data_IF_507456572092
#
_entry.id   IF_507456572092
#
_cell.length_a   1.000
_cell.length_b   1.000
_cell.length_c   1.000
_cell.angle_alpha   90.00
_cell.angle_beta   90.00
_cell.angle_gamma   90.00
#
_symmetry.space_group_name_H-M   'P 1'
#
loop_
_entity.id
_entity.type
_entity.pdbx_description
1 polymer ?
#
# COMPACT_ATOMS: atom_id res chain seq x y z
N UNK A 1 17.12 -12.77 -2.00
CA UNK A 1 16.58 -12.51 -3.45
C UNK A 1 16.33 -11.04 -2.96
N UNK A 2 16.77 -10.35 -4.58
CA UNK A 2 16.65 -9.24 -4.87
C UNK A 2 14.63 -8.88 -5.25
N UNK A 3 14.06 -8.10 -4.43
CA UNK A 3 12.84 -8.28 -5.04
C UNK A 3 12.77 -6.73 -5.57
N UNK A 4 12.42 -7.05 -6.94
CA UNK A 4 12.29 -5.79 -7.92
C UNK A 4 10.69 -5.10 -7.41
N UNK A 5 10.82 -4.07 -7.20
CA UNK A 5 9.65 -3.16 -7.14
C UNK A 5 9.06 -3.20 -8.44
N UNK A 6 7.87 -3.31 -7.93
CA UNK A 6 7.23 -2.69 -9.52
C UNK A 6 6.69 -0.97 -9.83
N UNK A 7 6.68 -1.23 -11.29
CA UNK A 7 6.61 0.28 -11.84
C UNK A 7 5.22 0.88 -11.88
N UNK A 8 4.63 1.69 -11.09
CA UNK A 8 3.58 2.78 -11.06
C UNK A 8 2.79 2.78 -12.56
N UNK A 9 1.62 2.64 -13.00
CA UNK A 9 1.16 2.82 -13.81
C UNK A 9 0.11 4.01 -14.13
N UNK A 10 0.18 4.62 -12.65
CA UNK A 10 -0.30 5.52 -12.44
C UNK A 10 0.22 7.12 -11.86
N UNK A 11 1.03 7.61 -12.89
CA UNK A 11 1.69 8.57 -12.33
C UNK A 11 1.08 9.95 -12.11
N UNK A 12 -0.09 9.96 -12.21
CA UNK A 12 -1.02 11.53 -12.16
C UNK A 12 -2.09 11.48 -10.99
N UNK A 13 -2.24 10.33 -10.47
CA UNK A 13 -3.20 9.67 -8.60
C UNK A 13 -2.11 8.85 -8.40
N UNK A 14 -2.92 7.89 -7.21
CA UNK A 14 -2.97 7.02 -6.71
C UNK A 14 -1.83 7.73 -5.10
N UNK A 15 -1.09 6.88 -5.05
CA UNK A 15 0.50 7.04 -3.99
C UNK A 15 0.92 8.16 -4.81
N UNK A 16 1.38 7.20 -5.91
CA UNK A 16 2.65 8.28 -6.74
C UNK A 16 2.60 10.05 -6.67
N UNK A 17 1.63 9.97 -7.92
CA UNK A 17 0.58 11.29 -7.39
C UNK A 17 0.50 11.73 -6.65
N UNK A 18 0.04 11.69 -5.13
CA UNK A 18 -0.37 12.09 -3.89
C UNK A 18 0.93 12.67 -3.32
N UNK A 19 2.50 11.24 -3.29
CA UNK A 19 4.20 12.05 -2.85
C UNK A 19 4.26 13.03 -3.34
N UNK A 20 4.23 13.45 -5.20
CA UNK A 20 4.04 14.12 -6.13
C UNK A 20 3.72 15.67 -5.60
N UNK A 21 2.56 15.47 -5.51
CA UNK A 21 2.07 16.97 -5.07
C UNK A 21 2.21 17.33 -3.51
N UNK A 22 2.69 16.14 -2.82
CA UNK A 22 2.79 16.73 -1.24
C UNK A 22 4.76 17.41 -1.19
N UNK A 23 5.20 17.40 -2.38
CA UNK A 23 6.67 17.90 -2.87
C UNK A 23 7.67 16.40 -2.74
N UNK A 24 7.17 15.41 -2.40
CA UNK A 24 8.58 14.56 -2.55
C UNK A 24 8.90 14.29 -3.38
N UNK A 25 9.78 13.23 -3.82
CA UNK A 25 10.55 12.64 -5.09
C UNK A 25 9.71 11.51 -5.12
N UNK A 26 8.67 11.23 -5.73
CA UNK A 26 7.49 10.22 -6.20
C UNK A 26 8.28 8.81 -6.43
N UNK A 27 9.18 8.98 -7.32
CA UNK A 27 10.33 7.85 -7.03
C UNK A 27 10.92 7.24 -6.23
N UNK A 28 11.33 7.51 -5.72
CA UNK A 28 11.77 7.60 -3.91
C UNK A 28 10.75 6.59 -2.85
N UNK A 29 9.88 7.75 -3.01
CA UNK A 29 8.49 7.33 -1.93
C UNK A 29 7.87 5.79 -2.73
N UNK A 30 7.82 5.62 -3.56
CA UNK A 30 6.64 4.76 -4.53
C UNK A 30 7.91 3.68 -4.07
N UNK A 31 9.06 3.31 -4.31
CA UNK A 31 10.52 2.24 -4.01
C UNK A 31 10.43 2.03 -2.61
N UNK A 32 10.35 3.09 -2.01
CA UNK A 32 10.14 2.63 -0.17
C UNK A 32 8.91 1.78 0.31
N UNK A 33 7.81 2.40 -0.47
CA UNK A 33 6.53 1.96 0.19
C UNK A 33 6.19 1.06 -0.57
N UNK A 34 6.81 0.63 -1.36
CA UNK A 34 6.39 -0.89 -2.23
C UNK A 34 7.20 -1.61 -1.65
N UNK A 35 8.96 -1.59 -1.03
CA UNK A 35 9.77 -2.53 -0.20
C UNK A 35 8.64 -2.62 1.15
N UNK A 36 8.03 -1.32 1.54
CA UNK A 36 7.77 -1.95 3.10
C UNK A 36 6.60 -2.55 3.24
N UNK A 37 5.80 -2.15 2.00
CA UNK A 37 4.88 -3.29 1.92
C UNK A 37 4.69 -4.30 1.77
N UNK A 38 5.89 -4.94 1.07
CA UNK A 38 6.07 -5.78 0.70
C UNK A 38 6.71 -6.87 1.84
N UNK A 39 7.26 -6.21 2.85
CA UNK A 39 8.46 -6.81 3.81
C UNK A 39 6.71 -7.11 5.02
N UNK A 40 6.03 -6.02 5.05
CA UNK A 40 4.95 -6.23 5.89
C UNK A 40 3.91 -7.20 5.61
N UNK A 41 3.54 -7.69 4.05
CA UNK A 41 2.71 -8.49 3.96
C UNK A 41 3.08 -10.12 3.95
N UNK A 42 4.78 -9.98 3.83
CA UNK A 42 5.34 -11.81 3.42
C UNK A 42 5.32 -12.16 5.28
N UNK A 43 5.39 -11.49 6.08
CA UNK A 43 5.08 -12.00 7.42
C UNK A 43 3.70 -12.42 7.52
N UNK A 44 2.76 -11.85 6.78
CA UNK A 44 1.86 -12.25 6.97
C UNK A 44 1.11 -13.53 6.07
N UNK A 45 1.51 -14.02 5.23
CA UNK A 45 0.74 -15.83 4.51
C UNK A 45 1.91 -16.16 3.27
N UNK A 46 2.82 -15.29 3.47
CA UNK A 46 3.97 -15.83 2.70
C UNK A 46 3.63 -15.59 0.76
N UNK A 47 2.83 -15.26 0.45
CA UNK A 47 2.17 -14.25 -0.79
C UNK A 47 2.97 -12.81 -1.26
N UNK A 48 3.85 -13.08 -1.94
CA UNK A 48 4.22 -11.51 -2.52
C UNK A 48 3.84 -11.75 -3.95
N UNK A 49 2.89 -10.41 -4.48
CA UNK A 49 2.78 -10.01 -6.00
C UNK A 49 2.87 -8.72 -6.28
N UNK A 50 3.80 -8.64 -6.54
CA UNK A 50 4.26 -6.95 -7.45
C UNK A 50 3.13 -6.20 -7.90
N UNK A 51 1.90 -6.76 -8.46
CA UNK A 51 1.15 -6.26 -9.32
C UNK A 51 -0.08 -5.84 -8.05
N UNK A 52 -0.50 -7.13 -6.96
CA UNK A 52 -1.41 -6.24 -6.03
C UNK A 52 -0.30 -4.98 -5.57
N UNK A 53 0.69 -5.03 -5.19
CA UNK A 53 1.42 -3.66 -4.85
C UNK A 53 1.11 -2.22 -5.06
N UNK A 54 1.32 -2.84 -6.84
CA UNK A 54 1.29 -1.82 -7.65
C UNK A 54 0.15 -1.22 -7.59
N UNK A 55 -0.81 -2.02 -7.76
CA UNK A 55 -2.18 -1.85 -8.19
C UNK A 55 -3.22 -1.16 -7.09
N UNK A 56 -3.03 -1.42 -5.59
CA UNK A 56 -3.10 -1.12 -4.08
C UNK A 56 -2.47 0.33 -4.48
N UNK A 57 -1.42 0.67 -4.55
CA UNK A 57 -0.39 2.06 -4.98
C UNK A 57 -1.12 3.07 -5.60
N UNK A 58 -1.76 2.39 -6.99
CA UNK A 58 -1.88 3.19 -7.77
C UNK A 58 -3.82 3.50 -7.75
N UNK A 59 -4.56 3.08 -6.71
CA UNK A 59 -5.54 3.18 -6.60
C UNK A 59 -6.13 3.85 -5.45
N UNK A 60 -7.31 4.05 -5.42
CA UNK A 60 -7.96 4.97 -4.28
C UNK A 60 -7.47 4.29 -2.94
N UNK A 61 -6.79 3.67 -2.73
CA UNK A 61 -6.31 3.21 -1.68
C UNK A 61 -4.96 3.87 -1.20
N UNK A 62 -4.30 3.46 -1.99
CA UNK A 62 -2.86 3.93 -2.45
C UNK A 62 -2.73 5.81 -2.19
N UNK A 63 -3.81 6.27 -2.56
CA UNK A 63 -3.88 7.98 -2.47
C UNK A 63 -4.43 8.03 -0.63
N UNK A 64 -5.27 6.93 -0.40
CA UNK A 64 -5.60 7.19 1.09
C UNK A 64 -4.64 6.86 1.51
N UNK A 65 -3.41 5.62 2.05
CA UNK A 65 -1.95 5.79 2.03
C UNK A 65 -1.28 6.81 1.90
N UNK A 66 -1.20 7.11 0.86
CA UNK A 66 -0.43 8.36 0.60
C UNK A 66 -0.28 9.45 1.33
N UNK A 67 -1.69 9.82 2.19
CA UNK A 67 -2.10 11.07 2.63
C UNK A 67 -2.12 10.63 4.27
N UNK A 68 -1.80 9.01 4.50
CA UNK A 68 -1.58 8.80 6.15
C UNK A 68 -0.19 9.16 6.13
N UNK A 69 0.64 8.83 5.21
CA UNK A 69 2.17 8.83 5.17
C UNK A 69 2.53 10.32 5.58
N UNK A 70 1.69 11.20 4.20
CA UNK A 70 1.92 12.89 4.32
C UNK A 70 1.69 13.29 5.94
N UNK A 71 0.18 13.24 6.14
CA UNK A 71 -0.04 13.73 7.63
C UNK A 71 1.08 13.18 8.79
N UNK A 72 1.53 12.19 8.49
CA UNK A 72 2.89 11.59 9.52
C UNK A 72 4.06 12.85 9.62
N UNK A 73 4.22 12.67 8.47
CA UNK A 73 5.36 13.92 7.67
C UNK A 73 5.43 15.05 8.87
N UNK A 74 3.87 15.77 8.16
CA UNK A 74 3.28 16.77 8.65
C UNK A 74 3.62 16.75 10.28
N UNK A 75 3.61 15.73 11.12
CA UNK A 75 3.99 16.17 12.06
C UNK A 75 5.15 15.82 13.15
N UNK A 76 6.40 16.16 12.08
CA UNK A 76 7.74 16.11 12.44
C UNK A 76 8.67 14.79 12.57
N UNK A 77 7.64 13.81 11.38
CA UNK A 77 8.60 12.50 11.60
C UNK A 77 9.53 12.74 10.44
N UNK A 78 10.73 11.71 10.41
CA UNK A 78 11.05 11.31 8.64
C UNK A 78 10.22 10.97 7.98
N UNK A 79 10.49 10.75 6.77
CA UNK A 79 9.81 10.01 5.92
C UNK A 79 9.58 8.39 6.07
N UNK A 80 10.74 8.09 6.72
CA UNK A 80 10.89 6.54 6.42
C UNK A 80 10.07 6.34 7.91
N UNK A 81 9.89 7.12 9.38
CA UNK A 81 9.57 6.83 10.38
C UNK A 81 7.91 6.88 10.12
N UNK A 82 7.55 7.95 9.14
CA UNK A 82 6.06 8.12 8.74
C UNK A 82 5.09 7.36 8.01
N UNK A 83 6.32 7.01 6.79
CA UNK A 83 6.00 5.13 6.23
C UNK A 83 5.98 4.14 7.23
N UNK A 84 6.96 3.99 8.18
CA UNK A 84 6.38 2.79 9.04
C UNK A 84 5.35 2.78 9.91
N UNK A 85 5.04 3.98 10.40
CA UNK A 85 3.82 4.44 11.12
C UNK A 85 2.76 4.47 10.50
N UNK A 86 2.46 4.29 9.35
CA UNK A 86 1.70 4.31 8.05
C UNK A 86 1.32 2.56 8.10
N UNK A 87 2.32 2.08 7.38
CA UNK A 87 2.43 0.78 7.24
C UNK A 87 1.66 -0.03 8.87
N UNK A 88 2.18 0.26 10.06
CA UNK A 88 1.91 -0.11 11.19
C UNK A 88 0.10 0.16 11.51
N UNK A 89 0.17 1.22 11.06
CA UNK A 89 -1.59 2.00 11.30
C UNK A 89 -2.42 0.79 10.17
N UNK A 90 -2.17 0.91 9.38
CA UNK A 90 -3.08 -0.14 8.40
C UNK A 90 -2.72 -1.73 8.57
N UNK A 91 -1.98 -2.02 9.13
CA UNK A 91 -1.56 -3.57 9.72
C UNK A 91 -3.08 -3.66 10.91
N UNK A 92 -2.64 -2.73 11.62
CA UNK A 92 -3.13 -2.86 13.06
C UNK A 92 -4.90 -2.83 12.40
N UNK A 93 -5.41 -2.34 11.33
CA UNK A 93 -6.90 -2.50 11.37
C UNK A 93 -7.19 -3.48 10.61
N UNK A 94 -8.84 -4.31 10.68
CA UNK A 94 -8.97 -5.71 10.51
C UNK A 94 -10.02 -5.26 8.78
N UNK A 95 -10.15 -6.11 8.41
CA UNK A 95 -11.10 -6.35 7.50
C UNK A 95 -12.18 -6.84 8.41
N UNK A 96 -13.20 -5.88 7.88
CA UNK A 96 -14.69 -6.22 8.93
C UNK A 96 -15.98 -7.50 7.92
N UNK A 97 -16.73 -7.89 8.44
CA UNK A 97 -17.74 -8.51 7.71
C UNK A 97 -18.72 -7.93 6.22
N UNK A 98 -18.24 -6.31 6.61
CA UNK A 98 -19.17 -5.43 5.37
C UNK A 98 -18.12 -5.67 4.42
N UNK A 99 -16.90 -5.43 4.52
CA UNK A 99 -16.03 -5.65 3.01
C UNK A 99 -15.51 -6.57 2.77
N UNK A 100 -15.91 -7.58 3.49
CA UNK A 100 -16.17 -8.97 2.75
C UNK A 100 -17.22 -9.30 1.79
N UNK A 101 -18.28 -8.99 1.99
CA UNK A 101 -19.51 -9.21 1.61
C UNK A 101 -19.16 -8.07 0.19
N UNK A 102 -18.75 -6.90 0.49
CA UNK A 102 -18.82 -5.85 -0.77
C UNK A 102 -17.81 -6.28 -1.49
N UNK A 103 -16.33 -6.59 -1.74
CA UNK A 103 -15.35 -6.77 -2.02
C UNK A 103 -14.69 -8.10 -2.11
N UNK A 104 -15.71 -9.23 -1.34
CA UNK A 104 -14.96 -10.72 -1.23
C UNK A 104 -13.53 -11.13 -0.36
N UNK A 105 -12.77 -9.82 0.09
CA UNK A 105 -12.07 -9.86 0.95
C UNK A 105 -11.97 -10.54 2.28
N UNK A 106 -11.29 -11.90 2.44
CA UNK A 106 -11.05 -12.08 4.01
C UNK A 106 -11.48 -11.40 4.82
N UNK A 107 -12.25 -11.81 6.12
CA UNK A 107 -12.55 -11.00 6.95
C UNK A 107 -11.47 -11.49 8.36
N UNK A 108 -11.29 -11.01 9.01
CA UNK A 108 -9.88 -10.68 9.81
C UNK A 108 -8.39 -10.80 9.79
N UNK A 109 -8.16 -10.62 8.56
CA UNK A 109 -7.19 -10.35 7.86
C UNK A 109 -6.63 -8.60 8.13
N UNK A 110 -5.71 -8.10 8.38
CA UNK A 110 -4.81 -6.92 8.25
C UNK A 110 -5.36 -6.15 6.94
N UNK A 111 -6.12 -4.83 7.40
CA UNK A 111 -6.17 -4.45 6.47
C UNK A 111 -5.58 -3.66 5.32
N UNK A 112 -4.26 -3.52 5.83
CA UNK A 112 -3.18 -3.70 4.41
C UNK A 112 -3.19 -4.89 3.34
N UNK A 113 -2.55 -5.92 4.01
CA UNK A 113 -2.75 -6.79 3.47
C UNK A 113 -3.92 -7.81 2.66
N UNK A 114 -4.81 -7.33 3.29
CA UNK A 114 -6.52 -7.40 2.62
C UNK A 114 -6.74 -7.12 1.54
N UNK A 115 -6.28 -6.04 1.14
CA UNK A 115 -6.47 -5.01 -0.28
C UNK A 115 -5.21 -5.18 -0.93
N UNK A 116 -4.39 -5.49 -0.65
CA UNK A 116 -2.91 -6.04 -1.71
C UNK A 116 -3.41 -7.66 -2.24
N UNK A 117 -3.74 -8.30 -1.21
CA UNK A 117 -4.04 -9.16 -1.98
C UNK A 117 -6.06 -9.40 -2.60
N UNK A 118 -6.59 -8.76 -3.03
CA UNK A 118 -7.54 -8.73 -3.15
C UNK A 118 -7.07 -7.96 -5.11
N UNK A 119 -6.11 -6.75 -4.93
CA UNK A 119 -5.59 -6.17 -5.66
C UNK A 119 -5.25 -7.65 -6.71
N UNK A 120 -3.99 -8.39 -6.51
CA UNK A 120 -3.59 -9.32 -6.96
C UNK A 120 -4.43 -10.83 -7.47
N UNK A 121 -5.50 -10.47 -6.56
CA UNK A 121 -6.79 -11.61 -7.64
C UNK A 121 -7.18 -11.16 -8.28
N UNK A 122 -7.52 -9.66 -8.60
CA UNK A 122 -8.22 -8.68 -9.23
C UNK A 122 -7.36 -9.14 -10.62
N UNK A 123 -5.89 -8.65 -10.84
CA UNK A 123 -5.09 -8.67 -11.79
C UNK A 123 -5.13 -9.83 -12.51
N UNK A 124 -4.61 -11.09 -12.04
CA UNK A 124 -5.30 -12.55 -11.92
C UNK A 124 -6.03 -13.29 -13.39
N UNK A 125 -7.11 -12.34 -13.12
CA UNK A 125 -8.61 -12.29 -13.83
C UNK A 125 -8.51 -11.76 -15.13
N UNK A 126 -7.79 -10.61 -15.19
CA UNK A 126 -8.12 -9.97 -16.20
C UNK A 126 -6.90 -10.53 -17.40
#
# INVERSE_FOLDING_TARGET
>A
MTRTNPVTQNREWGFFGTMMQAGYNAFEAWDAASAAIADAIDDHEGYYAPEGIRDFLDSRHGRHFADTVASNVNTGQTFEAALTAAIAQWQGWKIGPRLYREEGIPAGLPYLTGWVQHFAILNEAA
#
